data_IF_852441463582
#
_entry.id   IF_852441463582
#
_cell.length_a   1.000
_cell.length_b   1.000
_cell.length_c   1.000
_cell.angle_alpha   90.00
_cell.angle_beta   90.00
_cell.angle_gamma   90.00
#
_symmetry.space_group_name_H-M   'P 1'
#
loop_
_entity.id
_entity.type
_entity.pdbx_description
1 polymer ?
#
# COMPACT_ATOMS: atom_id res chain seq x y z
N UNK A 1 1.88 4.12 -18.34
CA UNK A 1 2.26 3.83 -19.03
C UNK A 1 3.10 2.58 -19.70
N UNK A 2 2.25 1.70 -20.76
CA UNK A 2 3.26 0.51 -21.03
C UNK A 2 4.09 0.99 -22.34
N UNK A 3 5.08 0.97 -22.72
CA UNK A 3 5.59 1.15 -24.25
C UNK A 3 6.45 0.17 -24.81
N UNK A 4 6.87 -0.53 -25.77
CA UNK A 4 7.41 -1.00 -26.81
C UNK A 4 7.44 -0.65 -28.01
N UNK A 5 9.04 -0.49 -28.35
CA UNK A 5 9.90 0.05 -29.45
C UNK A 5 8.96 -0.91 -30.76
N UNK A 6 8.56 -0.41 -31.99
CA UNK A 6 8.30 -1.20 -32.99
C UNK A 6 9.11 -2.52 -33.62
N UNK A 7 10.87 -2.42 -33.36
CA UNK A 7 11.34 -3.29 -33.64
C UNK A 7 11.97 -4.03 -32.01
N UNK A 8 11.48 -4.35 -31.08
CA UNK A 8 11.26 -5.01 -29.87
C UNK A 8 10.62 -5.78 -29.25
N UNK A 9 10.58 -6.95 -28.70
CA UNK A 9 9.71 -7.39 -28.08
C UNK A 9 9.91 -7.40 -26.30
N UNK A 10 10.68 -6.40 -26.11
CA UNK A 10 10.73 -5.68 -24.59
C UNK A 10 9.61 -4.49 -24.88
N UNK A 11 8.73 -4.34 -23.14
CA UNK A 11 8.43 -3.68 -22.68
C UNK A 11 8.92 -2.70 -21.72
N UNK A 12 8.56 -1.06 -21.69
CA UNK A 12 9.32 -0.69 -20.81
C UNK A 12 7.67 0.16 -20.12
N UNK A 13 8.07 0.26 -18.62
CA UNK A 13 6.90 1.45 -17.91
C UNK A 13 7.50 2.71 -18.25
N UNK A 14 6.32 3.63 -18.61
CA UNK A 14 6.89 4.71 -18.50
C UNK A 14 6.31 5.35 -17.47
N UNK A 15 7.05 6.09 -16.14
CA UNK A 15 6.39 6.57 -15.04
C UNK A 15 6.02 7.79 -15.30
N UNK A 16 4.84 8.25 -15.17
CA UNK A 16 3.46 9.32 -15.74
C UNK A 16 3.15 10.09 -14.08
N UNK A 17 2.46 11.12 -14.33
CA UNK A 17 1.93 12.05 -13.07
C UNK A 17 2.28 11.60 -11.59
N UNK A 18 4.05 11.61 -11.66
CA UNK A 18 4.46 11.93 -10.07
C UNK A 18 4.24 12.60 -9.23
N UNK A 19 3.50 13.81 -9.39
CA UNK A 19 3.15 14.85 -8.83
C UNK A 19 2.73 14.58 -7.15
N UNK A 20 1.66 13.46 -7.52
CA UNK A 20 1.41 12.52 -5.82
C UNK A 20 2.57 11.85 -5.20
N UNK A 21 3.92 11.55 -5.51
CA UNK A 21 4.69 10.63 -5.12
C UNK A 21 4.98 10.83 -3.30
N UNK A 22 4.91 12.08 -3.20
CA UNK A 22 5.19 12.52 -1.63
C UNK A 22 4.35 13.36 -1.33
N UNK A 23 2.69 13.06 -1.16
CA UNK A 23 1.59 13.53 -0.61
C UNK A 23 1.37 13.39 1.10
N UNK A 24 1.89 12.76 1.31
CA UNK A 24 1.73 12.35 2.93
C UNK A 24 1.32 13.55 3.42
N UNK A 25 2.65 14.59 3.81
CA UNK A 25 2.96 15.72 4.50
C UNK A 25 1.68 16.71 4.00
N UNK A 26 1.63 16.83 2.81
CA UNK A 26 0.87 18.20 1.83
C UNK A 26 -0.89 17.64 1.93
N UNK A 27 -1.32 16.78 2.04
CA UNK A 27 -2.34 16.49 1.82
C UNK A 27 -3.22 16.04 3.40
N UNK A 28 -2.36 16.12 4.68
CA UNK A 28 -2.61 15.43 5.62
C UNK A 28 -3.29 14.17 6.08
N UNK A 29 -2.07 13.38 5.22
CA UNK A 29 -2.47 11.89 4.95
C UNK A 29 -1.64 10.89 6.52
N UNK A 30 -1.22 11.68 7.34
CA UNK A 30 -1.11 11.96 8.67
C UNK A 30 -1.95 10.47 8.91
N UNK A 31 -2.98 10.21 8.94
CA UNK A 31 -4.00 8.94 9.45
C UNK A 31 -4.09 8.32 8.13
N UNK A 32 -3.61 8.66 7.04
CA UNK A 32 -3.93 7.47 5.58
C UNK A 32 -2.89 6.41 6.13
N UNK A 33 -2.39 5.59 6.88
CA UNK A 33 -1.68 4.38 6.96
C UNK A 33 -1.98 3.73 5.63
N UNK A 34 -2.77 4.07 4.56
CA UNK A 34 -3.12 3.24 3.34
C UNK A 34 -2.30 3.88 2.41
N UNK A 35 -1.71 4.87 2.35
CA UNK A 35 -0.85 5.30 0.88
C UNK A 35 0.23 4.44 0.68
N UNK A 36 0.80 3.84 1.81
CA UNK A 36 2.28 2.94 1.36
C UNK A 36 1.70 1.76 2.25
N UNK A 37 0.47 1.64 3.06
CA UNK A 37 0.34 1.24 3.50
C UNK A 37 -0.20 -0.30 2.96
N UNK A 38 0.28 -1.90 3.46
CA UNK A 38 -0.55 -2.99 3.04
C UNK A 38 -1.57 -3.02 2.29
N UNK A 39 -2.81 -2.66 3.15
CA UNK A 39 -4.03 -2.13 2.62
C UNK A 39 -4.58 -1.55 1.74
N UNK A 40 -3.59 -0.64 1.32
CA UNK A 40 -3.99 0.14 -0.27
C UNK A 40 -2.64 0.27 -0.82
N UNK A 41 -1.62 -1.00 -0.43
CA UNK A 41 -0.46 -1.39 -1.55
C UNK A 41 0.26 0.00 -1.64
N UNK A 42 1.88 -0.31 -1.57
CA UNK A 42 2.40 0.69 -2.43
C UNK A 42 2.34 0.44 -3.73
N UNK A 43 2.33 1.73 -4.37
CA UNK A 43 2.08 2.03 -5.53
C UNK A 43 0.66 0.77 -6.71
N UNK A 44 -0.11 0.79 -6.07
CA UNK A 44 -1.52 0.25 -7.31
C UNK A 44 -0.98 -1.45 -7.42
N UNK A 45 0.16 -2.10 -6.86
CA UNK A 45 0.37 -3.53 -6.70
C UNK A 45 -0.75 -4.41 -6.93
N UNK A 46 -1.74 -3.35 -5.78
CA UNK A 46 -3.15 -4.39 -5.04
C UNK A 46 -3.96 -4.61 -6.39
N UNK A 47 -4.02 -3.22 -7.19
CA UNK A 47 -5.25 -2.63 -8.54
C UNK A 47 -4.65 -3.58 -9.75
N UNK A 48 -3.56 -4.29 -9.67
CA UNK A 48 -3.08 -4.54 -11.28
C UNK A 48 -2.95 -5.99 -11.12
N UNK A 49 -3.46 -6.74 -11.69
CA UNK A 49 -3.50 -8.58 -11.98
C UNK A 49 -1.75 -8.62 -12.55
N UNK A 50 -1.78 -8.14 -13.45
CA UNK A 50 -0.14 -8.41 -13.86
C UNK A 50 1.29 -8.69 -12.42
N UNK A 51 0.67 -7.14 -12.15
CA UNK A 51 1.70 -7.19 -10.65
C UNK A 51 1.94 -7.75 -9.72
N UNK A 52 0.53 -7.84 -9.16
CA UNK A 52 0.44 -9.30 -7.93
C UNK A 52 0.84 -10.61 -8.98
N UNK A 53 0.22 -11.25 -10.30
CA UNK A 53 1.02 -12.26 -11.11
C UNK A 53 2.70 -12.34 -10.28
N UNK A 54 3.36 -11.00 -11.09
CA UNK A 54 4.57 -11.09 -10.89
C UNK A 54 5.10 -11.13 -9.74
N UNK A 55 4.89 -10.52 -8.73
CA UNK A 55 5.02 -11.03 -7.53
C UNK A 55 4.99 -11.82 -6.59
N UNK A 56 4.18 -12.67 -7.27
CA UNK A 56 4.28 -14.45 -6.85
C UNK A 56 5.36 -15.27 -7.48
N UNK A 57 6.40 -14.50 -8.40
CA UNK A 57 7.46 -15.26 -8.94
C UNK A 57 9.06 -14.89 -8.17
N UNK A 58 9.37 -15.87 -7.06
CA UNK A 58 10.33 -15.66 -6.69
C UNK A 58 11.37 -14.67 -7.32
N UNK A 59 11.70 -14.98 -8.90
CA UNK A 59 12.73 -14.21 -9.38
C UNK A 59 12.49 -12.91 -9.86
N UNK A 60 10.79 -12.78 -9.87
CA UNK A 60 10.70 -11.62 -10.24
C UNK A 60 10.57 -10.54 -8.99
N UNK A 61 10.80 -11.20 -7.50
CA UNK A 61 11.04 -10.54 -6.22
C UNK A 61 12.57 -10.20 -5.94
N UNK A 62 12.88 -11.41 -6.59
CA UNK A 62 14.78 -10.51 -6.47
C UNK A 62 15.18 -9.73 -7.64
N UNK A 63 15.04 -9.50 -8.29
CA UNK A 63 14.81 -8.57 -9.05
C UNK A 63 14.45 -7.19 -9.04
N UNK A 64 12.91 -7.70 -8.77
CA UNK A 64 12.45 -6.16 -8.00
C UNK A 64 13.54 -5.66 -7.07
N UNK A 65 13.83 -6.41 -6.07
CA UNK A 65 14.18 -5.59 -5.27
C UNK A 65 15.90 -5.51 -4.74
N UNK A 66 16.69 -5.86 -5.98
CA UNK A 66 17.65 -5.48 -6.59
C UNK A 66 17.89 -4.02 -6.94
N UNK A 67 16.38 -3.85 -8.02
CA UNK A 67 16.48 -2.68 -8.80
C UNK A 67 16.08 -1.71 -7.45
N UNK A 68 15.15 -1.92 -6.29
CA UNK A 68 14.52 -1.20 -5.99
C UNK A 68 16.23 -0.60 -4.47
N UNK A 69 17.18 -1.49 -4.33
CA UNK A 69 18.47 -1.16 -3.47
C UNK A 69 19.49 -0.72 -4.23
N UNK A 70 19.47 -0.61 -5.84
CA UNK A 70 19.58 0.30 -7.15
C UNK A 70 19.57 1.64 -6.68
N UNK A 71 18.09 1.42 -6.72
CA UNK A 71 17.29 2.86 -6.63
C UNK A 71 17.56 3.74 -5.60
N UNK A 72 17.77 3.11 -3.93
CA UNK A 72 18.15 3.78 -3.08
C UNK A 72 19.23 4.05 -2.63
N UNK A 73 20.67 3.34 -2.96
CA UNK A 73 21.23 3.60 -3.37
C UNK A 73 21.61 4.61 -4.09
N UNK A 74 21.23 5.39 -5.11
CA UNK A 74 20.83 6.30 -5.98
C UNK A 74 20.21 7.59 -4.93
N UNK A 75 19.66 7.35 -4.41
CA UNK A 75 19.02 8.72 -4.05
C UNK A 75 19.18 8.67 -2.22
N UNK A 76 20.37 8.46 -2.14
CA UNK A 76 20.50 8.69 -0.61
C UNK A 76 20.22 9.91 -0.26
N UNK A 77 20.10 10.32 0.84
CA UNK A 77 19.58 11.27 1.54
C UNK A 77 20.27 12.82 1.23
N UNK A 78 21.78 12.38 1.35
CA UNK A 78 22.31 13.68 0.93
C UNK A 78 22.25 14.26 -0.58
N UNK A 79 21.92 12.30 -1.69
CA UNK A 79 21.82 13.36 -3.44
C UNK A 79 20.34 13.97 -2.80
N UNK A 80 19.36 13.34 -2.20
CA UNK A 80 17.64 13.67 -2.54
C UNK A 80 18.00 15.53 -1.52
N UNK A 81 18.77 15.69 -0.98
CA UNK A 81 18.95 16.72 -0.31
C UNK A 81 19.79 17.81 -1.10
N UNK A 82 20.71 17.31 -2.20
CA UNK A 82 20.98 18.18 -3.11
C UNK A 82 20.47 18.64 -4.00
N UNK A 83 19.64 17.65 -4.64
CA UNK A 83 18.83 18.00 -5.88
C UNK A 83 17.62 18.86 -5.33
N UNK A 84 16.91 18.75 -4.08
CA UNK A 84 16.13 19.42 -3.54
C UNK A 84 16.42 20.84 -3.64
N UNK A 85 17.97 21.67 -3.10
CA UNK A 85 18.77 22.84 -3.56
C UNK A 85 19.51 23.23 -5.03
N UNK A 86 19.35 22.44 -5.60
CA UNK A 86 19.36 22.03 -7.05
C UNK A 86 18.26 22.91 -7.59
N UNK A 87 17.00 22.45 -7.58
CA UNK A 87 15.44 22.97 -8.07
C UNK A 87 15.35 24.14 -6.96
N UNK A 88 15.65 24.29 -5.89
CA UNK A 88 15.31 25.53 -5.64
C UNK A 88 15.87 26.55 -5.48
N UNK A 89 16.63 26.94 -6.75
CA UNK A 89 17.65 27.99 -7.13
C UNK A 89 16.47 28.32 -8.13
N UNK A 90 15.74 27.25 -8.77
CA UNK A 90 15.31 27.67 -10.09
C UNK A 90 13.54 28.12 -10.04
N UNK A 91 13.44 27.25 -8.79
CA UNK A 91 11.68 26.93 -8.36
C UNK A 91 11.18 28.27 -7.70
N UNK A 92 11.99 28.92 -6.54
CA UNK A 92 12.00 29.65 -5.42
C UNK A 92 11.39 31.23 -6.19
N UNK A 93 11.81 31.34 -6.87
CA UNK A 93 11.56 32.78 -7.48
C UNK A 93 9.97 33.14 -8.68
N UNK A 94 10.10 31.58 -8.59
CA UNK A 94 8.42 31.31 -9.23
C UNK A 94 7.46 31.35 -8.21
N UNK A 95 7.28 30.24 -7.22
CA UNK A 95 6.87 29.91 -5.90
C UNK A 95 5.80 31.18 -5.32
N UNK A 96 7.17 31.80 -5.12
CA UNK A 96 6.36 33.25 -4.12
C UNK A 96 5.85 34.75 -4.84
N UNK A 97 5.76 34.01 -6.26
CA UNK A 97 5.79 35.17 -7.50
C UNK A 97 4.52 35.22 -7.88
N UNK A 98 3.56 36.22 -8.20
CA UNK A 98 2.42 36.20 -9.21
C UNK A 98 3.55 35.70 -10.85
N UNK A 99 1.98 35.01 -11.82
CA UNK A 99 0.92 34.24 -11.48
C UNK A 99 0.57 33.34 -10.05
N UNK A 100 2.13 32.34 -9.78
CA UNK A 100 1.97 31.42 -9.70
C UNK A 100 1.40 31.10 -7.81
N UNK A 101 1.75 31.91 -7.12
CA UNK A 101 1.11 32.02 -5.69
C UNK A 101 -0.15 32.33 -5.72
N UNK A 102 -0.85 32.80 -6.40
CA UNK A 102 -2.17 32.67 -7.05
C UNK A 102 -3.01 31.16 -6.89
N UNK A 103 -2.35 30.38 -7.82
CA UNK A 103 -2.63 28.99 -8.39
C UNK A 103 -2.53 27.84 -7.27
N UNK A 104 -1.19 28.09 -6.55
CA UNK A 104 -0.63 27.19 -5.49
C UNK A 104 0.18 28.44 -4.41
N UNK A 105 -0.78 28.80 -3.64
CA UNK A 105 -0.41 29.63 -2.38
C UNK A 105 0.76 28.90 -1.64
N UNK A 106 2.12 29.06 -1.58
CA UNK A 106 2.64 28.38 -1.12
C UNK A 106 3.98 29.17 -0.03
N UNK A 107 3.85 29.02 1.25
CA UNK A 107 5.07 29.94 1.75
C UNK A 107 6.33 29.45 1.95
N UNK A 108 7.61 30.12 2.27
CA UNK A 108 8.61 29.53 2.41
C UNK A 108 8.72 28.51 3.19
N UNK A 109 8.32 28.86 4.69
CA UNK A 109 7.72 27.85 5.43
C UNK A 109 7.08 26.51 5.54
N UNK A 110 6.48 26.56 4.55
CA UNK A 110 6.00 25.57 4.09
C UNK A 110 6.60 24.76 3.29
N UNK A 111 7.46 25.23 2.25
CA UNK A 111 8.15 25.05 1.72
C UNK A 111 9.45 23.85 1.89
N UNK A 112 9.74 24.36 2.64
CA UNK A 112 11.03 23.93 3.95
C UNK A 112 10.45 22.53 4.90
N UNK A 113 9.43 23.07 5.24
CA UNK A 113 8.79 21.73 5.74
C UNK A 113 8.25 20.64 5.05
N UNK A 114 8.04 20.42 3.72
CA UNK A 114 7.75 19.63 2.80
C UNK A 114 9.35 19.10 2.46
N UNK A 115 10.04 20.23 2.00
CA UNK A 115 11.12 19.81 1.12
C UNK A 115 12.01 19.14 2.28
N UNK A 116 12.42 19.43 3.26
CA UNK A 116 13.06 18.48 4.46
C UNK A 116 12.49 17.45 4.87
N UNK A 117 11.60 17.07 4.56
CA UNK A 117 10.36 15.71 4.90
C UNK A 117 10.90 14.79 3.85
N UNK A 118 10.73 14.73 2.64
CA UNK A 118 11.06 14.39 1.38
C UNK A 118 12.27 13.16 1.65
N UNK A 119 13.61 13.11 1.92
CA UNK A 119 14.19 11.85 2.40
C UNK A 119 13.61 11.26 3.86
N UNK A 120 13.34 11.83 4.70
CA UNK A 120 12.92 10.72 5.67
C UNK A 120 10.96 9.72 4.90
N UNK A 121 10.56 10.71 4.15
CA UNK A 121 9.54 10.06 3.06
C UNK A 121 9.71 8.90 2.96
N UNK A 122 11.15 8.82 1.80
CA UNK A 122 11.46 7.85 1.33
C UNK A 122 12.02 6.68 1.79
N UNK A 123 12.58 6.83 2.92
CA UNK A 123 12.80 5.64 3.87
C UNK A 123 12.00 5.14 4.37
N UNK A 124 10.72 5.63 4.95
CA UNK A 124 9.70 5.29 4.82
C UNK A 124 8.34 4.61 4.01
N UNK A 125 8.73 5.39 2.76
CA UNK A 125 8.21 4.09 2.04
C UNK A 125 8.50 3.00 1.45
N UNK A 126 10.01 2.70 1.77
CA UNK A 126 10.49 1.44 1.79
C UNK A 126 10.28 0.65 2.80
N UNK A 127 10.32 1.14 4.10
CA UNK A 127 9.48 0.38 5.23
C UNK A 127 8.19 -0.31 5.10
N UNK A 128 7.49 0.62 4.56
CA UNK A 128 6.01 0.43 4.12
C UNK A 128 5.94 -0.89 3.09
N UNK A 129 6.82 -0.61 2.14
CA UNK A 129 6.61 -1.56 1.29
C UNK A 129 7.30 -2.55 1.78
N UNK A 130 8.06 -2.96 2.46
CA UNK A 130 8.75 -4.43 3.28
C UNK A 130 7.56 -5.09 3.81
N UNK A 131 6.82 -3.95 5.29
CA UNK A 131 5.87 -4.58 5.77
C UNK A 131 4.89 -4.74 4.71
N UNK A 132 4.20 -4.14 3.23
CA UNK A 132 3.52 -4.48 2.57
C UNK A 132 3.27 -6.29 1.98
N UNK A 133 4.93 -6.59 1.94
CA UNK A 133 4.98 -8.05 1.23
C UNK A 133 5.14 -8.85 2.62
N UNK A 134 4.80 -8.76 3.80
CA UNK A 134 4.91 -9.41 4.78
C UNK A 134 3.63 -9.49 5.25
N UNK A 135 2.22 -8.82 4.64
CA UNK A 135 0.96 -9.15 5.53
C UNK A 135 0.06 -9.53 4.22
N UNK A 136 -0.71 -10.52 4.42
CA UNK A 136 -1.11 -10.90 3.52
C UNK A 136 -2.96 -9.64 3.24
N UNK A 137 -3.41 -9.55 2.11
CA UNK A 137 -4.37 -8.51 1.95
C UNK A 137 -5.58 -8.72 2.36
N UNK A 138 -6.10 -7.47 2.69
CA UNK A 138 -7.41 -7.74 3.35
C UNK A 138 -8.43 -8.19 1.86
N UNK A 139 -9.45 -8.64 2.74
CA UNK A 139 -10.83 -9.53 1.91
C UNK A 139 -11.80 -8.91 2.48
N UNK A 140 -12.63 -9.26 1.38
CA UNK A 140 -14.12 -8.90 1.33
C UNK A 140 -15.00 -10.52 2.62
N UNK A 141 -15.42 -9.86 3.77
CA UNK A 141 -16.31 -10.85 4.81
C UNK A 141 -17.79 -10.93 4.24
N UNK A 142 -18.03 -12.23 3.34
CA UNK A 142 -19.36 -11.94 3.48
C UNK A 142 -20.48 -12.44 4.51
N UNK A 143 -21.88 -11.77 3.74
CA UNK A 143 -22.61 -12.13 4.93
C UNK A 143 -23.28 -13.37 5.82
N UNK A 144 -23.28 -13.59 6.65
CA UNK A 144 -23.38 -15.08 7.26
C UNK A 144 -24.65 -15.90 6.82
N UNK A 145 -24.80 -17.25 6.94
CA UNK A 145 -25.75 -17.44 6.31
C UNK A 145 -26.64 -18.66 7.38
N UNK A 146 -27.78 -18.03 7.89
CA UNK A 146 -28.27 -19.48 8.97
C UNK A 146 -29.23 -20.54 8.02
N UNK A 147 -29.36 -21.70 7.86
CA UNK A 147 -29.76 -22.93 7.66
C UNK A 147 -30.32 -23.67 8.51
N UNK A 148 -31.38 -23.66 9.12
CA UNK A 148 -31.98 -24.60 10.39
C UNK A 148 -31.06 -24.04 11.67
N UNK A 149 -30.47 -24.63 12.58
CA UNK A 149 -29.52 -24.82 13.33
C UNK A 149 -27.71 -24.87 12.72
N UNK A 150 -27.58 -24.07 11.84
CA UNK A 150 -26.24 -24.19 11.66
C UNK A 150 -26.06 -22.54 10.89
N UNK A 151 -25.35 -22.10 11.47
CA UNK A 151 -24.44 -20.35 10.80
C UNK A 151 -23.20 -20.87 9.85
N UNK A 152 -23.34 -20.54 8.57
CA UNK A 152 -22.38 -20.81 8.38
C UNK A 152 -21.61 -19.29 7.68
N UNK A 153 -20.05 -19.06 7.32
CA UNK A 153 -19.21 -17.93 7.17
C UNK A 153 -18.85 -18.32 5.75
N UNK A 154 -18.53 -17.18 5.37
CA UNK A 154 -17.88 -17.22 3.86
C UNK A 154 -16.92 -15.55 3.72
N UNK A 155 -15.53 -15.76 2.77
CA UNK A 155 -14.98 -14.65 2.90
C UNK A 155 -14.35 -14.99 1.69
N UNK A 156 -13.63 -13.93 0.78
CA UNK A 156 -12.57 -14.17 -0.36
C UNK A 156 -11.93 -14.59 0.43
N UNK A 157 -11.11 -15.53 -1.15
CA UNK A 157 -9.40 -15.92 -0.82
C UNK A 157 -8.63 -14.57 -0.73
N UNK A 158 -7.78 -14.49 0.77
CA UNK A 158 -7.38 -13.51 0.83
C UNK A 158 -5.16 -13.80 -0.22
N UNK A 159 -4.43 -12.64 -0.26
CA UNK A 159 -3.55 -13.18 -1.26
C UNK A 159 -2.50 -12.52 -0.69
N UNK A 160 -1.12 -13.01 -0.65
CA UNK A 160 -0.03 -12.96 -0.30
C UNK A 160 1.02 -12.39 -1.08
N UNK A 161 1.45 -11.48 -1.00
CA UNK A 161 2.59 -11.31 -2.21
C UNK A 161 4.29 -11.56 -2.23
N UNK A 162 4.28 -12.62 -0.88
CA UNK A 162 5.33 -13.14 -1.11
C UNK A 162 4.95 -14.59 -1.39
N UNK A 163 4.12 -15.11 -1.76
CA UNK A 163 3.43 -16.79 -1.80
C UNK A 163 3.35 -17.48 -0.47
N UNK A 164 2.97 -17.10 0.41
CA UNK A 164 3.46 -17.96 1.48
C UNK A 164 1.98 -18.75 1.63
N UNK A 165 2.00 -19.39 2.47
CA UNK A 165 0.38 -20.52 2.95
C UNK A 165 -0.18 -19.23 3.50
N UNK A 166 -1.20 -19.02 3.39
CA UNK A 166 -2.67 -18.22 3.82
C UNK A 166 -2.97 -19.14 4.96
N UNK A 167 -3.37 -19.06 6.28
CA UNK A 167 -4.49 -19.82 7.26
C UNK A 167 -5.64 -18.46 7.67
N UNK A 168 -7.00 -18.72 7.68
CA UNK A 168 -7.63 -17.71 8.43
C UNK A 168 -7.94 -18.49 10.26
N UNK A 169 -7.90 -17.37 10.80
CA UNK A 169 -8.79 -17.64 11.96
C UNK A 169 -10.04 -16.86 12.03
N UNK A 170 -11.50 -17.60 11.90
CA UNK A 170 -12.82 -17.38 12.10
C UNK A 170 -12.88 -17.07 14.04
N UNK A 171 -13.44 -15.80 14.37
CA UNK A 171 -14.25 -15.73 15.54
C UNK A 171 -15.74 -14.98 15.59
N UNK A 172 -16.74 -15.72 16.01
CA UNK A 172 -17.65 -14.83 16.54
C UNK A 172 -17.62 -14.61 18.30
N UNK A 173 -18.28 -13.03 18.34
CA UNK A 173 -18.40 -12.58 19.92
C UNK A 173 -19.82 -12.49 20.15
N UNK A 174 -20.41 -12.12 21.02
CA UNK A 174 -21.62 -11.65 21.54
C UNK A 174 -21.56 -9.84 21.50
N UNK A 175 -20.07 -9.23 21.53
CA UNK A 175 -20.04 -7.96 21.39
C UNK A 175 -19.06 -7.25 20.38
N UNK A 176 -19.17 -5.93 19.86
CA UNK A 176 -18.31 -5.83 18.61
C UNK A 176 -16.67 -5.37 18.60
N UNK A 177 -16.13 -5.29 20.49
CA UNK A 177 -15.15 -5.20 20.74
C UNK A 177 -14.65 -6.71 21.23
N UNK A 178 -15.67 -8.20 20.48
CA UNK A 178 -14.69 -9.14 20.30
C UNK A 178 -14.54 -9.76 22.17
N UNK A 179 -14.92 -8.84 23.19
CA UNK A 179 -14.22 -9.59 24.74
C UNK A 179 -15.15 -10.55 25.07
N UNK A 180 -16.32 -11.17 24.44
CA UNK A 180 -16.98 -12.50 24.81
C UNK A 180 -16.79 -13.09 23.56
N UNK A 181 -15.96 -13.90 22.95
CA UNK A 181 -15.54 -14.68 21.93
C UNK A 181 -16.63 -16.22 22.29
N UNK A 182 -17.85 -16.27 21.25
CA UNK A 182 -19.07 -17.22 21.26
C UNK A 182 -18.38 -18.85 20.80
N UNK A 183 -17.79 -18.16 19.65
CA UNK A 183 -16.90 -19.34 18.85
C UNK A 183 -15.49 -19.23 18.28
N UNK A 184 -14.61 -19.86 18.22
CA UNK A 184 -13.47 -19.74 17.02
C UNK A 184 -12.80 -20.91 16.68
N UNK A 185 -12.49 -20.71 15.81
CA UNK A 185 -11.54 -22.10 14.91
C UNK A 185 -10.57 -21.32 14.27
N UNK A 186 -9.29 -21.96 14.38
CA UNK A 186 -8.26 -21.74 13.82
C UNK A 186 -7.77 -22.56 12.52
N UNK A 187 -7.00 -21.94 11.98
CA UNK A 187 -6.27 -23.15 11.00
C UNK A 187 -6.72 -23.15 9.36
N UNK A 188 -7.81 -22.72 9.34
CA UNK A 188 -9.03 -22.68 8.35
C UNK A 188 -8.01 -22.24 6.69
N UNK A 189 -7.90 -23.53 6.13
CA UNK A 189 -7.32 -23.35 4.67
C UNK A 189 -7.95 -22.69 3.57
N UNK A 190 -9.46 -23.25 3.81
CA UNK A 190 -10.90 -22.67 2.89
C UNK A 190 -11.59 -21.81 3.44
N UNK A 191 -11.59 -21.12 2.70
CA UNK A 191 -12.36 -19.76 2.93
C UNK A 191 -13.67 -19.51 3.85
N UNK A 192 -14.00 -20.64 4.00
CA UNK A 192 -15.37 -21.35 4.75
C UNK A 192 -15.11 -21.58 5.84
N UNK A 193 -15.97 -21.34 7.22
CA UNK A 193 -15.91 -22.17 8.36
C UNK A 193 -18.26 -22.41 8.54
N UNK A 194 -18.38 -22.93 9.57
CA UNK A 194 -19.40 -23.16 9.80
C UNK A 194 -19.88 -23.32 11.71
N UNK A 195 -20.99 -23.07 12.56
CA UNK A 195 -21.38 -23.79 13.52
C UNK A 195 -22.63 -23.82 14.03
N UNK A 196 -22.88 -23.85 14.72
CA UNK A 196 -24.21 -23.83 15.31
C UNK A 196 -25.04 -22.44 15.77
N UNK A 197 -25.60 -22.14 15.53
CA UNK A 197 -25.99 -21.08 16.20
C UNK A 197 -26.25 -20.93 17.50
N UNK A 198 -25.73 -20.19 18.12
CA UNK A 198 -25.81 -19.58 19.45
C UNK A 198 -27.23 -19.57 20.29
N UNK A 199 -27.19 -20.21 21.34
CA UNK A 199 -28.23 -20.23 22.09
C UNK A 199 -29.00 -18.73 22.60
N UNK A 200 -28.07 -17.67 22.46
CA UNK A 200 -28.18 -16.55 23.03
C UNK A 200 -28.81 -15.89 21.18
N UNK A 201 -28.39 -16.60 20.40
CA UNK A 201 -28.57 -16.10 18.83
C UNK A 201 -30.04 -14.72 18.91
N UNK A 202 -30.26 -13.59 19.69
CA UNK A 202 -31.34 -13.40 18.81
C UNK A 202 -31.16 -11.54 18.76
#
# INVERSE_FOLDING_TARGET
YLYSPQNSDTWYLIAWDNDGSFMRTEYNIQNRSDQGSWECGVSNYWMNALFQRCLQSEVFREELDAAIQDLRSYLSVDRISSMIEEYRTVTQKYLNQMPDQMYAPLTEAKYETIASAIPSEVEQNYELYKESLEKPMPFYIGKPVIKGNILKFNWDASYDFDAETITYTVELAKDYKFNEIVFRKDNIQIPEAETTVPADGQ
#
